data_IF_503063198526
#
_entry.id   IF_503063198526
#
_cell.length_a   1.000
_cell.length_b   1.000
_cell.length_c   1.000
_cell.angle_alpha   90.00
_cell.angle_beta   90.00
_cell.angle_gamma   90.00
#
_symmetry.space_group_name_H-M   'P 1'
#
loop_
_entity.id
_entity.type
_entity.pdbx_description
1 polymer ?
#
# COMPACT_ATOMS: atom_id res chain seq x y z
N UNK A 1 -20.53 18.52 -4.49
CA UNK A 1 -21.50 17.75 -3.08
C UNK A 1 -20.88 16.38 -2.84
N UNK A 2 -21.11 16.09 -4.08
CA UNK A 2 -21.16 14.64 -4.31
C UNK A 2 -19.00 13.56 -4.48
N UNK A 3 -18.71 14.55 -5.18
CA UNK A 3 -17.52 14.20 -5.00
C UNK A 3 -16.46 13.96 -3.83
N UNK A 4 -17.26 15.92 -3.02
CA UNK A 4 -16.56 15.81 -1.54
C UNK A 4 -17.00 14.23 -0.72
N UNK A 5 -18.35 14.11 -0.75
CA UNK A 5 -18.46 13.35 0.22
C UNK A 5 -17.71 11.83 -0.05
N UNK A 6 -17.52 11.31 -1.65
CA UNK A 6 -17.05 10.40 -1.62
C UNK A 6 -15.17 10.67 -1.62
N UNK A 7 -14.72 11.57 -1.60
CA UNK A 7 -13.56 11.54 -1.00
C UNK A 7 -13.05 11.85 0.70
N UNK A 8 -14.49 12.24 1.51
CA UNK A 8 -14.45 11.70 2.81
C UNK A 8 -14.40 10.30 3.09
N UNK A 9 -15.54 9.77 2.46
CA UNK A 9 -15.50 8.13 2.85
C UNK A 9 -14.10 7.33 2.15
N UNK A 10 -13.65 8.06 1.48
CA UNK A 10 -12.48 7.74 0.83
C UNK A 10 -11.11 7.61 1.87
N UNK A 11 -10.85 9.30 2.48
CA UNK A 11 -10.06 9.54 3.59
C UNK A 11 -10.25 8.55 4.97
N UNK A 12 -12.02 8.21 5.20
CA UNK A 12 -12.12 7.74 6.30
C UNK A 12 -11.36 6.02 6.71
N UNK A 13 -11.40 5.26 5.06
CA UNK A 13 -11.07 4.30 5.19
C UNK A 13 -9.57 4.56 5.73
N UNK A 14 -8.81 5.07 5.15
CA UNK A 14 -7.30 5.37 5.40
C UNK A 14 -6.67 5.90 7.01
N UNK A 15 -7.98 6.84 7.52
CA UNK A 15 -7.77 7.01 9.26
C UNK A 15 -8.35 5.71 10.60
N UNK A 16 -8.84 4.71 9.35
CA UNK A 16 -9.25 2.81 10.73
C UNK A 16 -7.99 2.63 9.89
N UNK A 17 -7.23 2.66 8.86
CA UNK A 17 -5.91 1.98 9.10
C UNK A 17 -4.90 1.89 10.16
N UNK A 18 -4.55 2.98 11.16
CA UNK A 18 -3.75 2.77 11.88
C UNK A 18 -4.25 2.00 13.49
N UNK A 19 -5.89 2.53 13.46
CA UNK A 19 -6.48 1.90 14.59
C UNK A 19 -6.78 -0.23 14.17
N UNK A 20 -7.01 -0.50 13.07
CA UNK A 20 -6.45 -1.32 12.40
C UNK A 20 -5.44 -2.24 12.67
N UNK A 21 -4.24 -1.46 12.60
CA UNK A 21 -3.08 -1.80 12.20
C UNK A 21 -2.76 -1.82 14.27
N UNK A 22 -3.39 -1.74 14.79
CA UNK A 22 -3.17 -1.61 16.38
C UNK A 22 -3.46 -2.83 16.89
N UNK A 23 -5.27 -3.10 16.53
CA UNK A 23 -6.18 -4.25 16.79
C UNK A 23 -5.24 -5.19 16.41
N UNK A 24 -5.22 -5.73 15.03
CA UNK A 24 -4.87 -6.94 14.05
C UNK A 24 -3.06 -6.69 14.64
N UNK A 25 -2.53 -5.78 14.71
CA UNK A 25 -0.64 -5.84 14.85
C UNK A 25 -0.86 -6.39 16.37
N UNK A 26 -1.56 -6.29 17.58
CA UNK A 26 -1.54 -7.30 19.06
C UNK A 26 -1.99 -8.61 18.44
N UNK A 27 -2.77 -8.82 17.67
CA UNK A 27 -3.81 -9.99 17.48
C UNK A 27 -2.57 -10.92 16.53
N UNK A 28 -1.39 -10.09 16.52
CA UNK A 28 -0.79 -11.08 15.18
C UNK A 28 0.55 -12.14 16.10
N UNK A 29 0.83 -10.50 16.85
CA UNK A 29 2.07 -10.68 18.18
C UNK A 29 2.06 -11.61 19.38
N UNK A 30 0.17 -11.81 19.85
CA UNK A 30 -0.34 -12.28 20.71
C UNK A 30 -0.48 -13.78 20.75
N UNK A 31 -1.50 -13.75 19.21
CA UNK A 31 -2.59 -15.17 18.71
C UNK A 31 -1.29 -15.76 17.82
N UNK A 32 -0.96 -14.97 17.15
CA UNK A 32 -0.21 -15.53 15.71
C UNK A 32 -0.72 -14.94 14.36
N UNK A 33 0.17 -15.28 13.64
CA UNK A 33 -0.08 -14.22 12.36
C UNK A 33 -0.92 -14.75 11.54
N UNK A 34 -1.09 -16.21 11.48
CA UNK A 34 -2.04 -17.13 10.84
C UNK A 34 -3.89 -16.35 11.16
N UNK A 35 -3.97 -15.89 12.29
CA UNK A 35 -5.31 -15.93 13.42
C UNK A 35 -5.36 -14.55 12.63
N UNK A 36 -4.16 -13.72 12.64
CA UNK A 36 -4.59 -12.45 12.82
C UNK A 36 -5.26 -11.71 11.16
N UNK A 37 -5.04 -12.68 10.42
CA UNK A 37 -4.61 -12.45 8.66
C UNK A 37 -6.35 -13.18 8.59
N UNK A 38 -6.63 -14.05 9.09
CA UNK A 38 -7.86 -14.76 8.41
C UNK A 38 -9.03 -13.80 9.31
N UNK A 39 -8.83 -13.25 10.49
CA UNK A 39 -9.69 -12.07 10.79
C UNK A 39 -9.73 -10.75 9.40
N UNK A 40 -8.50 -10.39 9.46
CA UNK A 40 -8.89 -9.21 8.68
C UNK A 40 -8.98 -9.50 6.98
N UNK A 41 -9.19 -10.60 6.47
CA UNK A 41 -9.80 -10.77 5.55
C UNK A 41 -11.76 -11.28 5.45
N UNK A 42 -11.70 -11.53 6.54
CA UNK A 42 -13.30 -11.54 7.21
C UNK A 42 -13.86 -10.46 7.14
N UNK A 43 -13.23 -9.75 7.43
CA UNK A 43 -13.10 -8.07 7.53
C UNK A 43 -13.55 -7.67 6.43
N UNK A 44 -12.51 -7.62 5.31
CA UNK A 44 -12.43 -7.59 4.41
C UNK A 44 -14.02 -8.26 3.47
N UNK A 45 -14.15 -8.98 3.44
CA UNK A 45 -15.28 -10.00 2.56
C UNK A 45 -16.23 -8.91 2.75
N UNK A 46 -16.46 -9.12 4.57
CA UNK A 46 -18.12 -8.65 5.40
C UNK A 46 -18.48 -7.07 4.37
N UNK A 47 -17.19 -5.85 4.39
CA UNK A 47 -17.10 -4.59 4.03
C UNK A 47 -17.77 -4.62 2.84
N UNK A 48 -17.03 -5.55 1.72
CA UNK A 48 -17.11 -5.61 -0.14
C UNK A 48 -18.26 -6.00 -0.25
N UNK A 49 -18.56 -7.07 0.76
CA UNK A 49 -20.65 -7.82 0.69
C UNK A 49 -21.32 -6.57 0.86
N UNK A 50 -21.29 -5.79 2.08
CA UNK A 50 -21.81 -4.55 2.55
C UNK A 50 -22.31 -3.75 1.42
N UNK A 51 -21.29 -3.44 0.48
CA UNK A 51 -21.54 -2.29 -0.51
C UNK A 51 -21.90 -3.23 -2.01
N UNK A 52 -21.92 -4.33 -2.15
CA UNK A 52 -22.48 -5.22 -3.30
C UNK A 52 -23.60 -4.90 -2.87
N UNK A 53 -24.19 -5.39 -1.89
CA UNK A 53 -25.82 -5.18 -1.85
C UNK A 53 -26.51 -4.49 -1.52
N UNK A 54 -25.84 -3.33 -1.00
CA UNK A 54 -26.13 -1.53 -0.80
C UNK A 54 -26.76 -1.13 -1.39
N UNK A 55 -28.41 -1.37 -0.97
CA UNK A 55 -29.57 -0.12 -1.74
C UNK A 55 -29.21 0.98 -2.01
N UNK A 56 -29.92 1.48 -2.84
CA UNK A 56 -29.71 2.63 -3.22
C UNK A 56 -30.58 4.10 -2.44
N UNK A 57 -29.97 5.22 -2.34
CA UNK A 57 -30.37 6.58 -1.71
C UNK A 57 -31.99 6.11 -1.71
N UNK A 58 -32.09 6.33 -3.21
CA UNK A 58 -33.66 6.64 -3.43
C UNK A 58 -34.73 5.29 -2.62
N UNK A 59 -33.99 4.45 -2.46
CA UNK A 59 -34.80 3.35 -1.52
C UNK A 59 -34.49 3.30 -0.24
N UNK A 60 -33.65 3.34 0.70
CA UNK A 60 -33.33 3.44 1.93
C UNK A 60 -32.65 5.23 1.95
N UNK A 61 -32.81 6.18 1.51
CA UNK A 61 -32.45 7.35 2.28
C UNK A 61 -31.34 7.10 2.56
N UNK A 62 -31.29 7.83 4.04
CA UNK A 62 -29.66 8.29 4.64
C UNK A 62 -29.04 6.91 5.19
N UNK A 63 -29.67 5.95 5.50
CA UNK A 63 -29.23 4.35 5.41
C UNK A 63 -27.88 4.16 4.03
N UNK A 64 -28.38 4.72 3.17
CA UNK A 64 -27.44 4.04 2.00
C UNK A 64 -25.81 4.62 2.56
N UNK A 65 -25.47 6.07 2.81
CA UNK A 65 -24.48 6.42 3.07
C UNK A 65 -24.05 6.03 4.31
N UNK A 66 -24.65 5.58 5.18
CA UNK A 66 -24.07 5.30 6.19
C UNK A 66 -24.00 3.59 6.41
N UNK A 67 -24.29 2.95 5.54
CA UNK A 67 -24.35 1.76 5.24
C UNK A 67 -22.84 1.96 4.69
N UNK A 68 -22.78 2.50 3.39
CA UNK A 68 -21.70 2.82 2.70
C UNK A 68 -20.06 3.08 4.13
N UNK A 69 -20.36 4.05 4.91
CA UNK A 69 -19.04 4.85 5.85
C UNK A 69 -18.96 3.51 6.59
N UNK A 70 -19.62 2.30 7.38
CA UNK A 70 -19.50 1.20 7.90
C UNK A 70 -18.72 0.42 7.55
N UNK A 71 -19.01 -0.16 5.59
CA UNK A 71 -17.96 -1.22 5.17
C UNK A 71 -17.04 -0.05 4.76
N UNK A 72 -16.59 1.07 4.39
CA UNK A 72 -15.19 1.73 4.48
C UNK A 72 -14.29 1.11 5.89
N UNK A 73 -15.56 1.94 6.92
CA UNK A 73 -14.36 1.82 8.84
C UNK A 73 -13.75 0.24 8.46
N UNK A 74 -14.65 -1.21 8.25
CA UNK A 74 -14.46 -2.33 7.96
C UNK A 74 -13.23 -2.77 7.12
N UNK A 75 -13.16 -2.21 6.15
CA UNK A 75 -12.04 -2.36 4.93
C UNK A 75 -10.98 -1.54 5.35
N UNK A 76 -11.05 -0.26 6.01
CA UNK A 76 -10.03 0.35 6.73
C UNK A 76 -9.29 0.09 7.42
N UNK A 77 -10.01 -0.81 8.72
CA UNK A 77 -9.36 -1.74 9.70
C UNK A 77 -8.96 -2.76 9.20
N UNK A 78 -9.00 -3.82 8.57
CA UNK A 78 -8.92 -5.00 7.85
C UNK A 78 -7.04 -4.91 7.19
N UNK A 79 -7.33 -3.64 5.62
CA UNK A 79 -6.54 -3.19 5.35
C UNK A 79 -5.08 -2.96 6.57
N UNK A 80 -5.35 -2.37 7.70
CA UNK A 80 -4.40 -1.33 8.63
C UNK A 80 -3.84 -2.60 9.36
N UNK A 81 -4.51 -3.79 9.85
CA UNK A 81 -4.32 -5.20 9.95
C UNK A 81 -3.30 -5.98 9.35
N UNK A 82 -4.36 -6.20 7.99
CA UNK A 82 -3.18 -7.05 7.15
C UNK A 82 -1.68 -6.47 6.50
N UNK A 83 -1.49 -5.29 6.19
CA UNK A 83 -0.11 -4.92 5.86
C UNK A 83 0.91 -5.36 6.93
N UNK A 84 0.68 -4.82 8.53
CA UNK A 84 1.95 -5.25 9.39
C UNK A 84 2.30 -7.39 9.57
N UNK A 85 0.72 -7.76 9.30
CA UNK A 85 1.33 -8.97 10.07
C UNK A 85 1.48 -10.14 8.54
N UNK A 86 1.02 -9.64 7.23
CA UNK A 86 1.22 -10.28 6.03
C UNK A 86 2.97 -9.69 5.93
N UNK A 87 3.28 -8.86 5.89
CA UNK A 87 4.86 -8.56 5.45
C UNK A 87 5.56 -9.10 6.84
N UNK A 88 5.08 -8.93 7.81
CA UNK A 88 5.93 -9.75 8.86
C UNK A 88 6.00 -11.73 9.01
N UNK A 89 4.31 -11.90 7.91
CA UNK A 89 4.63 -13.59 8.02
C UNK A 89 5.72 -14.07 7.11
N UNK A 90 5.41 -13.06 5.70
CA UNK A 90 6.07 -13.57 4.53
C UNK A 90 7.60 -13.32 4.97
N UNK A 91 7.79 -12.56 5.51
CA UNK A 91 9.34 -12.19 5.45
C UNK A 91 10.07 -13.48 6.92
N UNK A 92 9.40 -13.77 7.55
CA UNK A 92 9.49 -15.02 8.51
C UNK A 92 9.66 -16.33 7.97
N UNK A 93 8.69 -16.82 7.14
CA UNK A 93 8.97 -17.96 6.62
C UNK A 93 10.25 -18.15 5.10
N UNK A 94 10.30 -16.74 4.75
CA UNK A 94 11.26 -16.98 3.72
C UNK A 94 12.62 -16.84 4.11
N UNK A 95 13.82 -17.86 3.54
CA UNK A 95 14.76 -18.11 3.58
C UNK A 95 15.34 -17.09 3.82
N UNK A 96 16.71 -17.14 4.50
CA UNK A 96 17.75 -15.29 5.06
C UNK A 96 17.96 -15.02 4.08
N UNK A 97 18.62 -15.68 2.77
CA UNK A 97 19.52 -15.22 1.37
C UNK A 97 18.25 -14.80 0.70
N UNK A 98 16.65 -15.22 0.66
CA UNK A 98 15.45 -14.66 -0.47
C UNK A 98 14.64 -13.99 0.30
N UNK A 99 15.00 -13.43 1.38
CA UNK A 99 13.98 -12.41 1.73
C UNK A 99 14.08 -11.33 0.89
N UNK A 100 14.25 -10.83 0.51
CA UNK A 100 14.51 -9.29 -0.37
C UNK A 100 13.14 -9.64 -1.54
N UNK A 101 13.53 -10.80 -2.24
CA UNK A 101 12.80 -11.68 -2.84
C UNK A 101 11.31 -11.87 -2.74
N UNK A 102 11.16 -11.87 -1.63
CA UNK A 102 9.64 -13.02 -1.33
C UNK A 102 9.14 -11.21 -0.69
N UNK A 103 9.73 -10.51 -0.85
CA UNK A 103 9.44 -8.62 -0.36
C UNK A 103 8.93 -8.31 -1.86
N UNK A 104 9.86 -8.05 -2.57
CA UNK A 104 9.51 -7.81 -3.82
C UNK A 104 8.00 -8.65 -4.24
N UNK A 105 8.01 -9.73 -4.34
CA UNK A 105 7.09 -10.93 -4.82
C UNK A 105 5.51 -10.41 -3.84
N UNK A 106 5.65 -9.85 -3.18
CA UNK A 106 4.74 -9.69 -1.70
C UNK A 106 4.06 -8.49 -2.33
N UNK A 107 5.17 -7.10 -2.47
CA UNK A 107 4.66 -5.94 -3.58
C UNK A 107 3.93 -6.17 -4.85
N UNK A 108 4.30 -7.47 -5.62
CA UNK A 108 3.30 -7.81 -6.93
C UNK A 108 2.11 -8.11 -6.51
N UNK A 109 1.78 -8.29 -5.03
CA UNK A 109 -0.25 -8.59 -4.86
C UNK A 109 -0.24 -7.26 -4.74
N UNK A 110 0.15 -6.26 -4.05
CA UNK A 110 -0.87 -4.67 -3.86
C UNK A 110 -1.24 -4.27 -5.01
N UNK A 111 0.20 -4.32 -6.06
CA UNK A 111 0.36 -3.61 -7.75
C UNK A 111 -0.69 -4.82 -8.20
N UNK A 112 -0.71 -5.93 -8.18
CA UNK A 112 -2.13 -6.88 -8.93
C UNK A 112 -3.09 -6.94 -8.44
N UNK A 113 -3.38 -6.46 -7.05
CA UNK A 113 -4.75 -5.64 -7.18
C UNK A 113 -5.43 -5.03 -7.50
N UNK A 114 -4.41 -3.82 -7.89
CA UNK A 114 -4.78 -2.55 -8.67
C UNK A 114 -5.18 -2.78 -9.79
N UNK A 115 -4.22 -3.69 -10.85
CA UNK A 115 -3.83 -3.88 -12.00
C UNK A 115 -5.58 -4.58 -12.59
N UNK A 116 -5.27 -5.52 -11.25
CA UNK A 116 -7.15 -6.21 -11.62
C UNK A 116 -8.27 -5.66 -11.12
N UNK A 117 -8.42 -4.37 -10.35
CA UNK A 117 -9.67 -3.89 -10.47
C UNK A 117 -9.70 -2.79 -11.74
N UNK A 118 -8.72 -2.54 -12.42
CA UNK A 118 -8.46 -1.66 -13.09
C UNK A 118 -9.08 -2.73 -14.50
N UNK A 119 -8.40 -3.92 -14.56
CA UNK A 119 -8.84 -4.66 -16.06
C UNK A 119 -10.14 -5.03 -15.70
N UNK A 120 -10.99 -5.29 -14.38
CA UNK A 120 -12.44 -5.23 -14.35
C UNK A 120 -12.75 -4.27 -14.95
N UNK A 121 -12.34 -3.20 -14.36
CA UNK A 121 -13.12 -2.05 -14.93
C UNK A 121 -13.20 -1.89 -16.35
N UNK A 122 -12.46 -1.73 -16.77
CA UNK A 122 -12.23 -2.04 -18.64
C UNK A 122 -12.81 -2.72 -19.49
N UNK A 123 -12.68 -4.55 -18.67
CA UNK A 123 -14.28 -5.51 -19.13
C UNK A 123 -15.38 -5.14 -19.03
N UNK A 124 -16.11 -4.38 -18.13
CA UNK A 124 -17.22 -4.13 -17.58
C UNK A 124 -17.31 -2.51 -18.64
N UNK A 125 -16.64 -1.83 -18.70
CA UNK A 125 -17.14 -0.73 -19.86
C UNK A 125 -16.93 -1.09 -21.33
N UNK A 126 -15.95 -1.71 -21.83
CA UNK A 126 -15.87 -1.70 -22.78
C UNK A 126 -16.49 -3.14 -23.66
N UNK A 127 -16.56 -3.99 -22.58
CA UNK A 127 -17.35 -5.14 -23.43
C UNK A 127 -18.55 -5.94 -22.76
N UNK A 128 -19.19 -5.53 -21.54
CA UNK A 128 -20.06 -6.06 -21.21
C UNK A 128 -21.34 -5.12 -21.02
N UNK A 129 -21.04 -4.01 -20.70
CA UNK A 129 -22.18 -3.20 -19.97
C UNK A 129 -22.25 -1.79 -20.72
N UNK A 130 -23.40 -1.45 -21.14
CA UNK A 130 -23.47 0.01 -20.92
C UNK A 130 -23.07 1.48 -20.18
N UNK A 131 -22.44 2.65 -20.10
CA UNK A 131 -22.76 3.21 -19.49
C UNK A 131 -23.85 3.51 -18.54
N UNK A 132 -25.58 3.73 -18.98
CA UNK A 132 -26.32 3.26 -18.13
C UNK A 132 -26.33 2.07 -16.99
N UNK A 133 -26.12 1.13 -17.44
CA UNK A 133 -26.26 -0.16 -16.80
C UNK A 133 -24.82 -0.19 -15.91
N UNK A 134 -24.28 0.40 -16.26
CA UNK A 134 -22.57 0.47 -15.35
C UNK A 134 -23.20 1.52 -14.01
N UNK A 135 -23.86 2.74 -14.38
CA UNK A 135 -24.60 3.53 -13.39
C UNK A 135 -25.42 3.28 -12.24
N UNK A 136 -26.46 2.36 -13.03
CA UNK A 136 -27.58 1.74 -12.44
C UNK A 136 -26.99 0.36 -11.30
N UNK A 137 -26.55 -0.19 -11.82
CA UNK A 137 -25.93 -1.55 -10.79
C UNK A 137 -24.32 -2.24 -11.09
N UNK A 138 -23.84 -1.47 -12.43
CA UNK A 138 -22.88 -2.51 -12.32
C UNK A 138 -21.90 -2.21 -11.89
N UNK A 139 -21.70 -1.16 -11.32
CA UNK A 139 -20.82 -0.68 -10.36
C UNK A 139 -20.54 -1.58 -9.20
N UNK A 140 -21.42 -2.54 -8.76
CA UNK A 140 -21.35 -3.51 -7.95
C UNK A 140 -20.94 -4.80 -7.99
N UNK A 141 -20.44 -4.83 -9.51
CA UNK A 141 -19.88 -6.07 -10.01
C UNK A 141 -18.17 -6.22 -9.65
N UNK A 142 -17.18 -5.12 -9.56
CA UNK A 142 -16.03 -5.29 -9.00
C UNK A 142 -15.84 -5.78 -7.17
N UNK A 143 -16.94 -5.37 -6.21
CA UNK A 143 -16.95 -5.62 -4.82
C UNK A 143 -17.56 -6.99 -4.79
N UNK A 144 -18.68 -7.63 -6.06
CA UNK A 144 -18.64 -9.03 -5.24
C UNK A 144 -17.42 -9.36 -6.21
N UNK A 145 -16.75 -9.17 -7.15
CA UNK A 145 -15.44 -9.89 -7.14
C UNK A 145 -14.82 -9.99 -6.04
N UNK A 146 -14.58 -8.90 -5.67
CA UNK A 146 -13.81 -8.47 -4.39
C UNK A 146 -13.70 -9.26 -3.02
N UNK A 147 -15.19 -9.80 -3.08
CA UNK A 147 -15.96 -10.64 -1.77
C UNK A 147 -15.47 -11.98 -2.06
N UNK A 148 -15.63 -12.51 -3.36
CA UNK A 148 -15.50 -13.85 -3.91
C UNK A 148 -13.69 -13.85 -3.52
N UNK A 149 -13.01 -13.10 -3.85
CA UNK A 149 -11.37 -13.34 -4.02
C UNK A 149 -11.40 -13.72 -2.07
N UNK A 150 -11.83 -12.51 -1.59
CA UNK A 150 -12.10 -12.31 -0.28
C UNK A 150 -12.13 -13.95 0.48
N UNK A 151 -13.43 -14.91 -0.27
CA UNK A 151 -13.89 -15.68 0.55
C UNK A 151 -12.48 -17.03 0.10
N UNK A 152 -11.83 -16.64 -1.30
CA UNK A 152 -10.96 -17.84 -1.51
C UNK A 152 -9.77 -17.59 -0.59
N UNK A 153 -8.87 -15.94 -0.49
CA UNK A 153 -8.06 -16.32 0.69
C UNK A 153 -8.17 -16.50 1.67
N UNK A 154 -9.72 -16.56 2.06
CA UNK A 154 -9.73 -17.07 3.77
C UNK A 154 -9.89 -18.54 3.50
N UNK A 155 -10.33 -19.26 2.82
CA UNK A 155 -10.16 -20.48 2.56
C UNK A 155 -8.49 -20.84 2.47
N UNK A 156 -7.81 -20.61 1.51
CA UNK A 156 -6.36 -20.83 1.22
C UNK A 156 -5.29 -20.80 2.79
N UNK A 157 -6.14 -19.31 3.26
CA UNK A 157 -5.61 -19.30 4.68
C UNK A 157 -5.66 -20.05 6.02
N UNK A 158 -6.61 -20.68 5.70
CA UNK A 158 -6.89 -21.48 7.04
C UNK A 158 -6.19 -23.00 7.09
N UNK A 159 -5.69 -23.15 5.86
CA UNK A 159 -4.53 -24.41 6.07
C UNK A 159 -2.73 -23.64 5.93
N UNK A 160 -3.03 -22.59 6.22
CA UNK A 160 -1.26 -21.91 6.53
C UNK A 160 -0.95 -22.30 7.52
N UNK A 161 0.24 -22.67 8.32
CA UNK A 161 0.68 -23.54 9.73
C UNK A 161 1.58 -21.68 9.75
N UNK A 162 1.56 -21.55 11.51
CA UNK A 162 1.98 -20.35 12.07
C UNK A 162 3.62 -20.99 11.84
N UNK A 163 4.07 -19.32 12.07
CA UNK A 163 5.42 -19.42 11.55
C UNK A 163 6.51 -20.20 12.56
N UNK A 164 7.61 -20.90 12.52
CA UNK A 164 8.88 -20.83 13.62
C UNK A 164 9.32 -20.12 13.95
N UNK A 165 9.31 -19.19 13.99
CA UNK A 165 9.97 -18.17 14.57
C UNK A 165 8.72 -17.22 15.42
N UNK A 166 7.80 -17.62 15.23
CA UNK A 166 6.49 -16.93 16.35
C UNK A 166 6.68 -18.30 17.37
N UNK A 167 6.21 -19.13 16.59
CA UNK A 167 6.34 -20.70 17.82
C UNK A 167 7.69 -20.89 18.83
N UNK A 168 9.28 -20.08 17.97
CA UNK A 168 10.01 -20.15 19.18
C UNK A 168 9.90 -18.85 19.97
N UNK A 169 9.48 -18.10 19.94
CA UNK A 169 9.41 -16.74 20.74
C UNK A 169 8.65 -16.95 21.57
N UNK A 170 7.30 -17.46 21.05
CA UNK A 170 5.85 -17.43 22.30
C UNK A 170 6.26 -17.93 23.75
N UNK A 171 7.28 -18.95 23.94
CA UNK A 171 7.74 -20.06 24.46
C UNK A 171 8.67 -18.84 25.75
N UNK A 172 9.37 -17.88 25.02
CA UNK A 172 10.22 -16.65 25.60
C UNK A 172 9.76 -15.21 26.08
N UNK A 173 8.81 -14.87 24.95
CA UNK A 173 8.02 -13.64 25.16
C UNK A 173 7.17 -13.75 25.98
N UNK A 174 6.35 -14.35 26.77
CA UNK A 174 5.68 -14.89 27.38
C UNK A 174 5.29 -13.70 29.23
N UNK A 175 6.57 -12.95 29.13
CA UNK A 175 6.49 -12.28 30.27
C UNK A 175 6.53 -11.17 30.38
N UNK A 176 6.85 -10.30 29.24
CA UNK A 176 6.88 -8.88 28.88
C UNK A 176 5.48 -8.02 27.97
N UNK A 177 5.02 -7.06 28.63
CA UNK A 177 4.05 -6.70 27.77
C UNK A 177 4.85 -5.41 26.78
N UNK A 178 3.69 -6.06 25.35
CA UNK A 178 3.73 -5.97 24.04
C UNK A 178 3.82 -4.13 23.79
N UNK A 179 3.37 -3.39 24.92
CA UNK A 179 3.21 -1.88 25.12
C UNK A 179 4.44 -1.46 25.29
N UNK A 180 5.00 -2.12 27.04
CA UNK A 180 6.47 -1.77 26.73
C UNK A 180 7.82 -2.09 26.04
N UNK A 181 7.51 -3.36 25.16
CA UNK A 181 8.71 -3.65 24.05
C UNK A 181 8.51 -2.66 22.74
N UNK A 182 7.30 -2.15 22.60
CA UNK A 182 7.14 -0.88 21.56
C UNK A 182 8.06 -0.04 21.63
N UNK A 183 7.68 0.35 23.50
CA UNK A 183 8.19 1.50 23.80
C UNK A 183 9.28 1.52 24.40
N UNK A 184 10.14 0.49 24.17
CA UNK A 184 12.08 -0.04 24.34
C UNK A 184 12.57 0.48 22.92
N UNK A 185 11.59 0.20 21.90
CA UNK A 185 11.94 0.17 20.32
C UNK A 185 11.35 1.74 19.58
N UNK A 186 11.29 2.56 20.18
CA UNK A 186 10.65 4.11 19.85
C UNK A 186 11.52 4.52 18.42
N UNK A 187 12.76 4.40 18.50
CA UNK A 187 13.75 4.78 17.72
C UNK A 187 13.46 3.91 16.18
N UNK A 188 13.25 2.56 16.34
CA UNK A 188 12.45 1.90 15.41
C UNK A 188 11.61 1.87 14.84
N UNK A 189 10.81 2.70 15.57
CA UNK A 189 8.90 2.73 14.76
C UNK A 189 9.49 4.55 13.84
N UNK A 190 10.16 5.14 15.41
CA UNK A 190 10.63 6.90 14.13
C UNK A 190 11.26 6.32 12.96
N UNK A 191 12.27 5.32 12.89
CA UNK A 191 13.08 4.86 11.57
C UNK A 191 12.18 4.38 10.98
N UNK A 192 11.11 3.57 10.85
CA UNK A 192 9.66 2.95 10.10
C UNK A 192 9.13 4.46 9.40
N UNK A 193 8.59 5.19 10.31
CA UNK A 193 7.98 6.39 9.91
C UNK A 193 8.93 7.05 8.80
N UNK A 194 9.93 7.60 9.32
CA UNK A 194 10.96 8.65 8.32
C UNK A 194 11.11 7.73 7.05
N UNK A 195 11.62 6.53 6.90
CA UNK A 195 11.53 5.70 5.41
C UNK A 195 10.71 5.80 4.43
N UNK A 196 9.28 5.22 5.12
CA UNK A 196 8.35 4.88 4.48
C UNK A 196 7.52 6.83 3.77
N UNK A 197 7.73 7.83 4.66
CA UNK A 197 7.33 9.00 4.08
C UNK A 197 7.32 9.00 2.62
N UNK A 198 8.88 9.11 1.76
CA UNK A 198 8.52 9.68 0.53
C UNK A 198 8.28 8.04 -0.28
N UNK A 199 8.49 6.74 0.26
CA UNK A 199 7.86 5.92 -0.58
C UNK A 199 6.58 5.78 -0.46
N UNK A 200 5.66 6.16 0.37
CA UNK A 200 4.05 6.25 0.03
C UNK A 200 3.78 6.79 -0.68
N UNK A 201 4.16 8.35 -0.46
CA UNK A 201 3.92 9.83 -1.75
C UNK A 201 4.39 9.08 -2.57
N UNK A 202 5.44 9.06 -3.11
CA UNK A 202 5.43 8.72 -4.21
C UNK A 202 4.85 7.02 -4.62
N UNK A 203 4.49 5.94 -3.81
CA UNK A 203 3.89 5.26 -4.47
C UNK A 203 2.26 5.55 -4.55
N UNK A 204 1.77 6.17 -3.78
CA UNK A 204 0.06 6.71 -4.21
C UNK A 204 0.41 7.86 -5.33
N UNK A 205 1.12 8.68 -5.69
CA UNK A 205 1.49 9.80 -6.60
C UNK A 205 1.23 8.98 -8.11
N UNK A 206 2.22 7.43 -7.87
CA UNK A 206 2.37 7.29 -9.29
C UNK A 206 1.04 5.96 -9.85
N UNK A 207 0.47 5.48 -8.41
CA UNK A 207 -0.71 4.63 -8.82
C UNK A 207 -1.80 5.53 -8.42
N UNK A 208 -2.59 6.23 -7.74
CA UNK A 208 -3.59 6.41 -7.27
C UNK A 208 -4.04 7.42 -8.17
N UNK A 209 -3.02 8.57 -7.48
CA UNK A 209 -3.38 10.21 -8.56
C UNK A 209 -2.83 10.26 -10.09
N UNK A 210 -2.40 9.49 -10.61
CA UNK A 210 -1.66 9.42 -12.05
C UNK A 210 -2.53 9.48 -13.17
N UNK A 211 -3.67 8.71 -12.79
CA UNK A 211 -4.89 8.46 -13.73
C UNK A 211 -5.36 9.59 -14.05
N UNK A 212 -5.86 11.16 -12.33
CA UNK A 212 -5.99 12.29 -12.74
C UNK A 212 -4.99 13.05 -13.09
N UNK A 213 -4.21 12.35 -13.46
CA UNK A 213 -2.89 13.65 -13.49
C UNK A 213 -2.97 13.51 -14.71
N UNK A 214 -2.74 12.15 -15.86
CA UNK A 214 -2.88 12.11 -17.26
C UNK A 214 -4.32 12.93 -17.44
N UNK A 215 -5.25 12.76 -17.11
CA UNK A 215 -6.71 13.13 -17.59
C UNK A 215 -6.50 14.85 -17.57
N UNK A 216 -6.46 15.44 -16.64
CA UNK A 216 -6.48 16.70 -15.88
C UNK A 216 -5.08 17.63 -16.14
N UNK A 217 -3.82 17.10 -16.05
CA UNK A 217 -3.26 18.12 -16.27
C UNK A 217 -1.93 17.36 -17.71
N UNK A 218 -2.35 16.53 -18.42
CA UNK A 218 -1.51 16.18 -19.25
C UNK A 218 -2.65 16.08 -20.68
N UNK A 219 -3.62 16.26 -20.35
CA UNK A 219 -4.66 15.71 -21.47
C UNK A 219 -4.90 14.53 -22.57
N UNK A 220 -4.48 13.36 -21.26
CA UNK A 220 -4.79 12.66 -22.50
C UNK A 220 -6.29 12.02 -22.43
N UNK A 221 -6.60 11.28 -23.62
CA UNK A 221 -8.31 10.61 -23.09
C UNK A 221 -7.89 9.50 -22.40
N UNK A 222 -9.45 9.11 -22.34
CA UNK A 222 -9.76 8.21 -20.99
C UNK A 222 -8.55 6.62 -21.58
N UNK A 223 -9.56 6.33 -22.82
CA UNK A 223 -8.54 5.10 -23.13
C UNK A 223 -7.21 5.41 -23.22
N UNK A 224 -6.27 6.70 -23.54
CA UNK A 224 -4.77 6.45 -23.39
C UNK A 224 -4.15 6.76 -22.06
N UNK A 225 -5.27 7.11 -20.87
CA UNK A 225 -4.83 7.03 -19.68
C UNK A 225 -4.61 5.88 -19.22
N UNK A 226 -5.99 4.96 -19.39
CA UNK A 226 -6.24 3.51 -18.88
C UNK A 226 -5.33 2.58 -19.53
N UNK A 227 -4.65 2.24 -20.69
CA UNK A 227 -3.47 1.95 -21.29
C UNK A 227 -2.55 2.21 -20.86
N UNK A 228 -1.92 3.43 -21.25
CA UNK A 228 -0.89 4.14 -20.06
C UNK A 228 -0.41 3.62 -19.26
N UNK A 229 -1.69 3.97 -17.91
CA UNK A 229 -1.40 2.99 -16.41
C UNK A 229 -1.35 2.01 -16.50
N UNK A 230 -2.51 0.95 -17.43
CA UNK A 230 -2.32 -0.51 -17.61
C UNK A 230 -0.97 -0.95 -17.43
N UNK A 231 -0.25 -0.47 -18.53
CA UNK A 231 0.96 -0.74 -18.82
C UNK A 231 2.43 -0.29 -18.16
N UNK A 232 2.15 0.97 -17.60
CA UNK A 232 2.99 0.80 -16.42
C UNK A 232 3.05 0.68 -15.11
N UNK A 233 1.59 -0.10 -14.64
CA UNK A 233 1.57 -1.24 -13.52
C UNK A 233 2.25 -2.44 -14.06
N UNK A 234 1.80 -2.95 -15.11
CA UNK A 234 2.28 -4.59 -15.40
C UNK A 234 3.89 -4.39 -15.55
N UNK A 235 4.58 -3.00 -16.21
CA UNK A 235 6.15 -3.31 -15.91
C UNK A 235 6.64 -3.27 -13.99
N UNK A 236 5.85 -2.38 -13.41
CA UNK A 236 5.85 -2.58 -12.32
C UNK A 236 6.12 -3.52 -11.28
N UNK A 237 4.95 -4.63 -11.93
CA UNK A 237 4.94 -6.11 -11.21
C UNK A 237 5.99 -6.56 -11.60
N UNK A 238 6.56 -6.50 -13.07
CA UNK A 238 7.59 -7.63 -13.54
C UNK A 238 8.89 -7.25 -12.77
N UNK A 239 9.21 -5.88 -12.51
CA UNK A 239 10.09 -5.08 -11.89
C UNK A 239 10.63 -5.17 -10.19
N UNK A 240 9.88 -5.85 -9.69
CA UNK A 240 9.34 -5.98 -7.90
C UNK A 240 10.35 -6.78 -7.67
N UNK A 241 9.96 -8.47 -8.04
CA UNK A 241 11.08 -9.02 -6.90
C UNK A 241 12.23 -8.98 -8.37
N UNK A 242 12.76 -8.74 -9.29
CA UNK A 242 14.00 -8.29 -10.07
C UNK A 242 15.03 -7.93 -8.84
N UNK A 243 14.35 -6.41 -8.41
CA UNK A 243 14.61 -5.55 -7.07
C UNK A 243 14.74 -6.03 -6.12
N UNK A 244 13.87 -6.64 -5.58
CA UNK A 244 14.32 -7.57 -4.35
C UNK A 244 14.99 -8.64 -4.17
N UNK A 245 15.25 -9.30 -5.50
CA UNK A 245 16.78 -10.48 -5.89
C UNK A 245 17.91 -9.43 -5.73
N UNK A 246 17.91 -8.32 -6.64
CA UNK A 246 19.32 -7.55 -6.33
C UNK A 246 19.61 -7.40 -4.99
N UNK A 247 18.22 -6.76 -4.16
CA UNK A 247 18.62 -6.65 -2.54
C UNK A 247 19.49 -7.83 -1.46
N UNK A 248 19.19 -8.89 -2.05
CA UNK A 248 19.45 -10.19 -1.52
C UNK A 248 20.79 -10.18 -1.79
N UNK A 249 21.36 -9.28 -2.64
CA UNK A 249 22.63 -9.87 -3.01
C UNK A 249 23.74 -8.62 -2.38
N UNK A 250 23.05 -7.10 -3.05
CA UNK A 250 23.77 -5.89 -2.47
C UNK A 250 23.61 -5.21 -0.76
N UNK A 251 22.78 -5.87 -0.75
CA UNK A 251 21.69 -5.24 0.83
C UNK A 251 20.45 -4.10 -0.09
N UNK A 252 20.20 -4.24 1.37
CA UNK A 252 19.06 -3.28 1.59
C UNK A 252 19.22 -1.89 1.29
N UNK A 253 20.55 -1.22 1.67
CA UNK A 253 20.68 0.04 1.90
C UNK A 253 21.04 0.47 0.54
N UNK A 254 21.46 0.09 0.01
CA UNK A 254 21.91 0.94 -1.56
C UNK A 254 20.80 0.91 -2.18
N UNK A 255 19.77 0.07 -2.17
CA UNK A 255 18.48 0.38 -3.02
C UNK A 255 17.73 1.36 -2.54
N UNK A 256 17.67 1.82 -1.40
CA UNK A 256 16.74 3.12 -0.13
C UNK A 256 17.71 4.08 -0.79
N UNK A 257 18.95 4.23 -0.97
CA UNK A 257 19.75 5.39 -1.34
C UNK A 257 19.68 5.77 -2.66
N UNK A 258 19.35 4.76 -3.45
CA UNK A 258 19.18 5.02 -4.56
C UNK A 258 17.99 5.54 -5.14
N UNK A 259 16.62 4.86 -4.83
CA UNK A 259 15.42 5.48 -4.51
C UNK A 259 15.45 6.70 -4.42
N UNK A 260 16.17 7.01 -2.89
CA UNK A 260 16.12 8.60 -2.12
C UNK A 260 16.75 9.84 -3.00
N UNK A 261 18.00 9.40 -3.53
CA UNK A 261 18.85 10.15 -4.45
C UNK A 261 18.05 10.51 -5.88
N UNK A 262 17.99 9.48 -6.38
CA UNK A 262 17.15 9.23 -8.22
C UNK A 262 15.70 9.96 -7.97
N UNK A 263 15.03 9.41 -7.00
CA UNK A 263 13.75 10.42 -6.43
C UNK A 263 13.33 11.55 -5.95
N UNK A 264 14.52 11.98 -5.14
CA UNK A 264 14.68 13.68 -4.65
C UNK A 264 15.06 15.01 -5.98
N UNK A 265 15.87 14.06 -6.68
CA UNK A 265 16.08 14.97 -8.13
C UNK A 265 15.64 15.05 -9.27
N UNK A 266 15.06 13.22 -9.38
CA UNK A 266 14.36 13.16 -10.72
C UNK A 266 12.78 13.29 -10.61
N UNK A 267 11.81 13.56 -9.45
CA UNK A 267 10.58 13.66 -8.96
C UNK A 267 10.26 15.02 -9.82
N UNK A 268 10.40 15.95 -9.67
CA UNK A 268 10.05 17.28 -10.06
C UNK A 268 10.48 17.41 -11.66
N UNK A 269 11.94 16.79 -12.12
CA UNK A 269 11.67 17.17 -13.67
C UNK A 269 10.85 16.36 -13.86
N UNK A 270 11.21 15.19 -13.58
CA UNK A 270 9.53 13.81 -14.18
C UNK A 270 8.03 14.67 -14.47
N UNK A 271 7.69 15.21 -13.30
CA UNK A 271 6.29 15.43 -13.24
C UNK A 271 6.29 16.58 -14.59
N UNK A 272 6.88 17.77 -14.16
CA UNK A 272 6.78 18.73 -15.34
C UNK A 272 7.45 18.21 -16.56
N UNK A 273 8.44 17.29 -16.86
CA UNK A 273 8.23 17.16 -18.42
C UNK A 273 6.97 16.13 -18.47
N UNK A 274 6.43 15.37 -17.80
CA UNK A 274 5.50 14.79 -17.97
C UNK A 274 4.17 15.55 -18.41
N UNK A 275 3.70 16.58 -17.51
CA UNK A 275 2.42 17.54 -17.55
C UNK A 275 2.94 17.98 -19.18
N UNK A 276 4.14 18.35 -19.58
CA UNK A 276 4.53 19.19 -20.82
C UNK A 276 3.85 18.08 -21.43
N UNK A 277 3.99 16.80 -22.02
CA UNK A 277 4.04 16.22 -22.85
C UNK A 277 2.77 15.91 -23.38
N UNK A 278 2.50 15.52 -25.05
CA UNK A 278 0.87 15.38 -25.48
C UNK A 278 1.10 13.42 -26.09
N UNK A 279 2.56 13.16 -26.12
CA UNK A 279 2.25 11.88 -26.01
C UNK A 279 2.13 10.59 -25.32
N UNK A 280 1.11 9.77 -25.10
CA UNK A 280 0.75 8.30 -24.45
C UNK A 280 2.11 7.66 -24.35
N UNK A 281 3.19 7.19 -25.48
CA UNK A 281 4.07 6.50 -25.25
C UNK A 281 5.45 7.71 -24.39
N UNK A 282 5.46 8.75 -24.21
CA UNK A 282 6.07 9.58 -23.92
C UNK A 282 6.10 9.47 -22.40
N UNK A 283 4.67 9.54 -22.03
CA UNK A 283 4.00 9.75 -20.66
C UNK A 283 4.40 8.16 -20.20
N UNK A 284 3.90 6.90 -21.07
CA UNK A 284 4.35 5.77 -20.41
C UNK A 284 5.47 5.50 -19.66
N UNK A 285 6.89 5.75 -21.23
CA UNK A 285 8.27 5.41 -20.62
C UNK A 285 8.59 6.42 -19.27
N UNK A 286 7.95 7.54 -18.86
CA UNK A 286 8.37 8.55 -18.34
C UNK A 286 7.74 7.67 -17.12
N UNK A 287 6.44 7.38 -16.65
CA UNK A 287 5.89 6.82 -15.78
C UNK A 287 6.40 5.36 -15.02
N UNK A 288 7.06 4.70 -16.52
CA UNK A 288 7.74 3.42 -16.12
C UNK A 288 9.24 4.00 -15.64
N UNK A 289 9.81 5.09 -15.73
CA UNK A 289 11.26 5.58 -15.46
C UNK A 289 11.11 5.60 -13.60
N UNK A 290 9.75 6.28 -13.36
CA UNK A 290 9.26 6.64 -12.10
C UNK A 290 9.20 5.25 -11.51
N UNK A 291 8.94 4.20 -11.77
CA UNK A 291 8.29 3.29 -11.11
C UNK A 291 10.08 2.32 -10.99
N UNK A 292 10.70 2.25 -11.97
CA UNK A 292 12.43 1.74 -11.73
C UNK A 292 12.74 2.51 -10.88
N UNK A 293 12.75 3.72 -10.43
CA UNK A 293 12.79 4.81 -9.21
C UNK A 293 12.27 4.15 -8.00
N UNK A 294 10.99 4.25 -7.84
CA UNK A 294 10.18 4.09 -6.76
C UNK A 294 10.63 2.25 -6.23
N UNK A 295 11.01 1.18 -7.23
CA UNK A 295 10.82 -0.01 -6.85
C UNK A 295 12.32 -0.33 -6.10
N UNK A 296 13.27 0.78 -6.01
CA UNK A 296 14.46 0.75 -5.16
C UNK A 296 13.71 0.51 -3.81
N UNK A 297 12.69 1.13 -3.22
CA UNK A 297 11.88 0.86 -2.06
C UNK A 297 10.64 -0.06 -1.92
N UNK A 298 10.13 0.23 -3.08
CA UNK A 298 8.52 -1.29 -3.26
C UNK A 298 9.17 -2.11 -2.65
N UNK A 299 10.35 -2.74 -3.23
CA UNK A 299 10.47 -4.45 -3.15
C UNK A 299 10.58 -4.72 -2.10
N UNK A 300 11.24 -3.81 -1.52
CA UNK A 300 12.35 -4.56 -0.01
C UNK A 300 11.59 -3.67 1.24
N UNK A 301 10.29 -2.51 1.30
CA UNK A 301 9.86 -1.94 1.98
C UNK A 301 9.32 -3.22 2.96
N UNK A 302 8.63 -4.22 3.14
CA UNK A 302 8.08 -5.16 4.05
C UNK A 302 9.42 -5.64 4.33
N UNK A 303 10.29 -6.16 4.15
CA UNK A 303 11.46 -6.73 4.59
C UNK A 303 12.28 -5.78 5.41
N UNK A 304 12.64 -4.62 4.97
CA UNK A 304 13.02 -3.62 5.72
C UNK A 304 13.01 -3.32 7.08
N UNK A 305 11.55 -3.20 7.07
CA UNK A 305 10.85 -2.87 8.83
C UNK A 305 10.36 -4.26 9.34
N UNK A 306 10.38 -5.33 8.95
CA UNK A 306 10.50 -6.49 9.16
C UNK A 306 11.67 -7.16 10.32
N UNK A 307 12.91 -6.38 9.59
CA UNK A 307 13.78 -7.02 10.33
C UNK A 307 14.19 -5.72 11.27
N UNK A 308 14.21 -5.08 11.08
CA UNK A 308 14.54 -3.73 12.47
C UNK A 308 13.66 -4.30 13.87
N UNK A 309 12.88 -5.11 13.77
CA UNK A 309 11.87 -5.69 15.09
C UNK A 309 12.11 -7.09 15.31
N UNK A 310 12.43 -7.25 16.65
CA UNK A 310 12.24 -8.87 17.09
C UNK A 310 10.84 -9.07 16.34
N UNK A 311 10.59 -10.70 16.96
CA UNK A 311 9.94 -11.46 16.63
C UNK A 311 8.42 -11.45 17.53
N UNK A 312 8.58 -10.69 19.01
CA UNK A 312 7.54 -10.39 20.26
C UNK A 312 6.28 -9.22 19.14
N UNK A 313 7.60 -8.28 19.02
CA UNK A 313 6.05 -7.03 18.48
C UNK A 313 6.47 -6.58 16.82
N UNK A 314 6.79 -7.40 16.07
CA UNK A 314 7.41 -7.41 14.68
C UNK A 314 6.09 -6.98 13.88
N UNK A 315 4.94 -7.55 14.03
CA UNK A 315 3.87 -7.13 13.42
C UNK A 315 3.23 -5.43 13.85
N UNK A 316 3.46 -5.02 15.23
CA UNK A 316 2.84 -3.97 15.38
C UNK A 316 3.86 -2.96 15.25
N UNK A 317 5.40 -3.40 15.76
CA UNK A 317 6.15 -2.36 14.90
C UNK A 317 6.55 -2.10 13.01
N UNK A 318 6.08 -3.34 12.43
CA UNK A 318 5.78 -2.46 11.24
C UNK A 318 4.29 -2.34 10.81
N UNK A 319 3.29 -2.55 10.91
CA UNK A 319 2.23 -2.30 10.90
C UNK A 319 1.89 -0.47 11.22
N UNK A 320 1.92 -0.53 12.58
CA UNK A 320 1.62 0.87 13.63
C UNK A 320 2.30 2.29 12.59
N UNK A 321 3.64 2.37 12.59
CA UNK A 321 4.06 3.52 12.09
C UNK A 321 4.02 3.31 10.22
N UNK A 322 4.12 2.48 9.48
CA UNK A 322 3.60 2.23 8.35
C UNK A 322 1.80 2.46 8.51
N UNK A 323 1.33 2.40 8.74
CA UNK A 323 -0.72 2.69 8.45
C UNK A 323 -0.63 4.10 8.69
N UNK A 324 0.18 4.82 9.94
CA UNK A 324 0.08 6.10 10.53
C UNK A 324 0.57 6.77 9.25
N UNK A 325 1.70 6.51 8.98
CA UNK A 325 2.61 7.18 7.58
C UNK A 325 1.51 6.86 6.33
N UNK A 326 1.21 5.92 6.00
CA UNK A 326 0.18 6.33 4.60
C UNK A 326 -0.85 6.61 5.19
N UNK A 327 -1.65 6.63 6.12
CA UNK A 327 -2.85 8.02 6.63
C UNK A 327 -2.98 8.87 6.01
N UNK A 328 -1.77 9.56 6.67
CA UNK A 328 -0.92 10.83 6.81
C UNK A 328 -0.53 11.00 5.10
N UNK A 329 0.48 10.46 4.84
CA UNK A 329 1.37 10.97 3.32
C UNK A 329 0.54 9.90 2.26
N UNK A 330 0.14 9.40 2.40
CA UNK A 330 -0.80 8.44 1.08
C UNK A 330 -1.91 8.35 0.56
N UNK A 331 -2.91 9.01 1.96
CA UNK A 331 -4.29 9.45 1.51
C UNK A 331 -4.36 11.13 1.04
N UNK A 332 -3.54 11.33 1.55
CA UNK A 332 -3.59 12.89 1.45
C UNK A 332 -3.04 13.26 -0.37
N UNK A 333 -2.54 12.42 -0.53
CA UNK A 333 -1.51 12.50 -2.22
C UNK A 333 -2.85 13.62 -3.07
N UNK A 334 -3.66 13.10 -3.17
CA UNK A 334 -4.44 13.10 -4.58
C UNK A 334 -5.27 14.54 -3.65
N UNK A 335 -5.80 14.92 -2.71
CA UNK A 335 -6.38 15.90 -2.09
C UNK A 335 -5.08 17.17 -2.13
N UNK A 336 -4.04 17.12 -1.96
CA UNK A 336 -3.00 18.13 -1.69
C UNK A 336 -2.68 18.01 -3.17
N UNK A 337 -2.29 17.64 -4.21
CA UNK A 337 -2.08 17.47 -5.80
C UNK A 337 -2.93 18.82 -6.30
N UNK A 338 -4.52 18.05 -5.95
CA UNK A 338 -5.78 18.83 -6.36
C UNK A 338 -5.84 20.27 -6.26
N UNK A 339 -5.68 20.21 -4.42
CA UNK A 339 -5.59 21.73 -4.02
C UNK A 339 -4.49 22.90 -4.74
N UNK A 340 -3.27 22.04 -4.95
CA UNK A 340 -2.29 22.95 -6.00
C UNK A 340 -2.61 23.36 -6.97
N UNK A 341 -3.34 22.00 -8.00
CA UNK A 341 -3.70 22.31 -8.95
C UNK A 341 -5.14 23.61 -9.38
N UNK A 342 -5.81 23.29 -8.43
CA UNK A 342 -6.94 24.37 -8.51
C UNK A 342 -6.65 25.76 -8.22
N UNK A 343 -5.24 25.80 -7.48
CA UNK A 343 -4.59 27.11 -7.28
C UNK A 343 -3.86 27.96 -8.44
N UNK A 344 -3.74 26.95 -9.35
CA UNK A 344 -2.94 27.60 -10.22
C UNK A 344 -1.59 26.82 -10.30
N UNK A 345 -1.17 25.93 -8.93
CA UNK A 345 0.55 26.62 -8.91
C UNK A 345 0.64 24.83 -8.88
N UNK A 346 0.53 23.72 -9.67
CA UNK A 346 0.77 22.11 -9.52
C UNK A 346 2.37 22.38 -9.16
N UNK A 347 2.70 22.88 -9.47
CA UNK A 347 4.38 22.67 -9.18
C UNK A 347 4.51 22.35 -7.93
N UNK A 348 3.59 23.39 -7.07
CA UNK A 348 3.63 23.15 -5.51
C UNK A 348 3.88 21.44 -4.70
N UNK A 349 2.96 21.11 -5.49
CA UNK A 349 2.65 19.33 -5.42
C UNK A 349 3.76 18.56 -5.79
N UNK A 350 4.62 18.80 -6.93
CA UNK A 350 5.82 18.56 -7.23
C UNK A 350 6.66 18.76 -6.03
N UNK A 351 6.87 19.75 -5.58
CA UNK A 351 8.08 20.09 -4.71
C UNK A 351 7.20 19.24 -3.44
N UNK A 352 6.16 18.80 -2.83
CA UNK A 352 5.78 18.58 -1.91
C UNK A 352 5.87 17.10 -2.08
N UNK A 353 5.97 16.17 -3.37
CA UNK A 353 6.53 14.81 -3.50
C UNK A 353 7.84 14.81 -3.16
N UNK A 354 8.57 15.35 -4.10
CA UNK A 354 9.95 15.88 -3.61
C UNK A 354 10.82 15.60 -2.06
N UNK A 355 9.71 16.59 -1.62
CA UNK A 355 10.33 17.06 -0.34
C UNK A 355 9.80 15.67 0.50
N UNK A 356 8.92 14.55 0.45
CA UNK A 356 8.56 13.45 1.13
C UNK A 356 9.86 12.15 0.69
N UNK A 357 10.28 12.59 0.02
CA UNK A 357 11.37 11.35 -0.86
C UNK A 357 12.64 11.98 0.08
N UNK A 358 13.24 13.53 -0.26
CA UNK A 358 14.04 13.98 0.84
C UNK A 358 14.29 13.86 1.97
N UNK A 359 13.07 13.99 2.88
CA UNK A 359 13.00 13.51 4.00
C UNK A 359 13.06 11.98 4.02
N UNK A 360 13.09 11.41 3.78
CA UNK A 360 12.63 9.74 3.44
C UNK A 360 14.39 9.40 3.23
N UNK A 361 15.49 10.16 2.36
CA UNK A 361 16.56 10.22 2.39
C UNK A 361 17.53 9.85 3.11
N UNK A 362 17.26 11.31 4.08
CA UNK A 362 17.85 11.81 5.17
C UNK A 362 17.66 10.09 6.58
N UNK A 363 16.42 9.62 6.75
CA UNK A 363 16.50 8.09 7.20
C UNK A 363 17.33 7.04 6.59
N UNK A 364 17.09 7.13 5.28
CA UNK A 364 18.27 6.03 4.71
C UNK A 364 19.67 6.18 4.49
N UNK A 365 20.22 7.61 5.00
CA UNK A 365 21.72 7.42 5.05
C UNK A 365 22.14 6.83 6.77
N UNK A 366 20.94 7.01 7.22
CA UNK A 366 21.53 7.00 8.87
C UNK A 366 21.12 5.73 9.58
N UNK A 367 20.29 4.88 8.62
CA UNK A 367 19.84 3.30 9.06
C UNK A 367 21.35 2.61 8.51
N UNK A 368 21.32 1.59 9.49
CA UNK A 368 21.90 0.65 8.72
C UNK A 368 21.47 -0.05 8.10
N UNK A 369 22.35 -0.98 6.88
CA UNK A 369 21.86 -2.06 6.42
C UNK A 369 21.24 -3.45 6.75
N UNK A 370 19.74 -3.44 7.22
CA UNK A 370 19.19 -4.44 7.50
C UNK A 370 19.25 -5.71 7.73
N UNK A 371 19.74 -5.85 6.04
CA UNK A 371 20.45 -7.96 5.84
C UNK A 371 21.56 -7.74 6.61
N UNK A 372 22.40 -6.97 7.22
CA UNK A 372 23.29 -7.79 7.81
C UNK A 372 23.10 -7.37 9.39
N UNK A 373 22.24 -6.24 10.11
CA UNK A 373 22.05 -5.94 11.43
C UNK A 373 20.42 -6.69 11.69
N UNK A 374 19.83 -7.40 11.07
CA UNK A 374 18.93 -8.16 11.33
C UNK A 374 18.19 -8.74 12.17
N UNK A 375 17.22 -8.51 12.85
CA UNK A 375 16.53 -8.80 14.20
C UNK A 375 15.27 -10.08 14.52
N UNK A 376 15.46 -10.59 12.85
CA UNK A 376 14.23 -11.30 12.45
C UNK A 376 14.43 -12.87 13.77
N UNK A 377 15.16 -12.79 13.99
CA UNK A 377 15.92 -14.32 15.20
C UNK A 377 16.15 -14.12 16.37
N UNK A 378 15.51 -12.45 17.01
CA UNK A 378 15.63 -12.19 18.06
C UNK A 378 14.07 -12.81 18.74
N UNK A 379 13.92 -13.38 19.61
CA UNK A 379 13.09 -13.37 20.26
C UNK A 379 12.10 -12.15 21.24
N UNK A 380 13.00 -11.25 21.39
CA UNK A 380 12.55 -10.13 22.48
C UNK A 380 13.04 -8.72 22.16
#
# INVERSE_FOLDING_TARGET
MQQLNAAVLFALAFLMRPLGSVLFGYFADRFGRRLSLMWAVILMCFGSLMIAVCPTYTQIGLAAPITLMIARILQGLSQGGEYGASATYLSEIAHPNRRGFYSGVWYVTLIGGQLLALTVLMVLQKLLLTPDQLKAWGWRIPFVIGALISVYAFWMRRDMHETDLFKAAESKAAKQSVWVLLGQNWKQLVMVVGITVGGTSAFYTYTTYMQKFLKLSVGLSDDQTTLVTFGALLFAIIIQPIYGAISDIIGRKPLLIGFGVLGTLGTYPLLTTLQSTKSPLVAFLLICLAWAIVSGYTSITAVVKAELFPTAIRAMGVGIPYALTAAIFGGTVEPIALYFKNQGFESGFYWYATGCIFISLMFYTFIKDTKSTSRMEDAV
#
